data_IF_119227708103
#
_entry.id   IF_119227708103
#
_cell.length_a   1.000
_cell.length_b   1.000
_cell.length_c   1.000
_cell.angle_alpha   90.00
_cell.angle_beta   90.00
_cell.angle_gamma   90.00
#
_symmetry.space_group_name_H-M   'P 1'
#
loop_
_entity.id
_entity.type
_entity.pdbx_description
1 polymer ?
#
# COMPACT_ATOMS: atom_id res chain seq x y z
N UNK A 1 16.47 0.52 -48.27
CA UNK A 1 17.88 0.70 -47.43
C UNK A 1 17.85 -0.01 -46.32
N UNK A 2 18.51 -1.23 -45.82
CA UNK A 2 18.59 -1.51 -44.63
C UNK A 2 18.91 -0.88 -43.30
N UNK A 3 19.40 -1.27 -41.99
CA UNK A 3 19.43 -0.44 -40.93
C UNK A 3 18.32 0.43 -39.90
N UNK A 4 17.89 0.79 -38.68
CA UNK A 4 18.50 -0.36 -37.59
C UNK A 4 17.82 -0.93 -36.29
N UNK A 5 18.23 -2.13 -36.13
CA UNK A 5 18.38 -2.34 -34.19
C UNK A 5 18.61 -1.38 -33.50
N UNK A 6 17.97 -0.88 -32.87
CA UNK A 6 18.54 -0.36 -31.36
C UNK A 6 17.88 -0.95 -30.15
N UNK A 7 18.94 -1.81 -29.47
CA UNK A 7 19.08 -2.31 -28.55
C UNK A 7 18.20 -2.03 -27.28
N UNK A 8 16.89 -2.58 -26.56
CA UNK A 8 16.42 -2.09 -25.34
C UNK A 8 16.50 -2.68 -24.41
N UNK A 9 17.66 -2.91 -24.06
CA UNK A 9 18.17 -3.68 -22.64
C UNK A 9 19.05 -2.74 -21.63
N UNK A 10 18.62 -1.34 -21.64
CA UNK A 10 19.10 -0.38 -20.56
C UNK A 10 17.86 -0.34 -19.22
N UNK A 11 16.72 -0.75 -19.75
CA UNK A 11 16.22 0.25 -18.55
C UNK A 11 15.73 -0.56 -17.73
N UNK A 12 15.91 -2.16 -17.99
CA UNK A 12 14.92 -3.03 -17.16
C UNK A 12 15.73 -3.24 -15.92
N UNK A 13 17.02 -3.04 -15.27
CA UNK A 13 17.56 -3.14 -14.04
C UNK A 13 17.68 -2.23 -13.18
N UNK A 14 17.70 -0.80 -13.91
CA UNK A 14 17.01 0.16 -13.08
C UNK A 14 15.40 0.73 -12.61
N UNK A 15 14.59 0.11 -13.04
CA UNK A 15 13.09 -0.35 -12.59
C UNK A 15 13.24 -1.34 -11.63
N UNK A 16 13.94 -2.47 -11.60
CA UNK A 16 14.16 -3.48 -10.42
C UNK A 16 14.71 -2.93 -9.44
N UNK A 17 15.69 -1.99 -9.26
CA UNK A 17 16.44 -1.72 -8.10
C UNK A 17 15.31 -0.77 -7.79
N UNK A 18 14.65 0.23 -8.30
CA UNK A 18 13.55 1.28 -7.93
C UNK A 18 12.81 0.34 -7.50
N UNK A 19 12.16 -1.22 -7.92
CA UNK A 19 10.38 -1.18 -7.32
C UNK A 19 11.02 -2.24 -6.00
N UNK A 20 12.27 -2.41 -5.92
CA UNK A 20 13.07 -3.31 -4.67
C UNK A 20 13.15 -1.99 -3.80
N UNK A 21 13.37 -1.09 -3.98
CA UNK A 21 13.47 -0.16 -2.92
C UNK A 21 11.73 0.92 -2.37
N UNK A 22 11.48 0.53 -3.36
CA UNK A 22 9.80 0.95 -3.31
C UNK A 22 9.44 -0.13 -2.14
N UNK A 23 9.53 -1.12 -2.45
CA UNK A 23 8.98 -2.42 -1.16
C UNK A 23 9.88 -2.30 0.05
N UNK A 24 11.09 -2.33 0.06
CA UNK A 24 11.59 -1.93 1.10
C UNK A 24 11.19 -0.74 1.87
N UNK A 25 11.15 0.31 1.58
CA UNK A 25 10.42 2.08 1.61
C UNK A 25 8.87 1.54 2.37
N UNK A 26 8.51 0.59 1.87
CA UNK A 26 6.61 0.36 2.54
C UNK A 26 6.74 -0.59 3.19
N UNK A 27 7.85 -1.79 3.36
CA UNK A 27 8.03 -2.29 5.19
C UNK A 27 8.33 -1.56 5.87
N UNK A 28 9.56 -0.63 5.55
CA UNK A 28 9.54 0.53 6.75
C UNK A 28 8.22 1.62 7.32
N UNK A 29 7.82 1.91 6.05
CA UNK A 29 6.67 2.93 6.51
C UNK A 29 5.67 2.04 7.51
N UNK A 30 5.58 0.94 6.85
CA UNK A 30 4.21 0.31 7.91
C UNK A 30 4.57 -0.59 9.06
N UNK A 31 5.59 -0.81 9.16
CA UNK A 31 6.35 -1.29 10.58
C UNK A 31 6.36 0.06 11.35
N UNK A 32 7.24 1.45 10.74
CA UNK A 32 6.98 2.67 11.59
C UNK A 32 5.59 3.01 11.95
N UNK A 33 4.47 2.61 11.47
CA UNK A 33 3.00 3.30 11.36
C UNK A 33 2.08 2.20 12.36
N UNK A 34 3.08 0.71 12.04
CA UNK A 34 2.41 -0.10 13.42
C UNK A 34 2.90 0.32 14.66
N UNK A 35 4.24 0.48 14.90
CA UNK A 35 4.72 1.07 16.27
C UNK A 35 4.16 2.35 16.92
N UNK A 36 3.63 2.87 16.41
CA UNK A 36 2.92 4.34 16.44
C UNK A 36 1.23 4.16 16.25
N UNK A 37 0.93 3.26 16.20
CA UNK A 37 -0.54 3.09 16.49
C UNK A 37 -1.49 3.80 15.67
N UNK A 38 -1.00 4.01 14.31
CA UNK A 38 -2.15 4.66 13.13
C UNK A 38 -2.23 3.70 11.79
N UNK A 39 -2.11 2.76 12.42
CA UNK A 39 -2.49 1.83 11.34
C UNK A 39 -3.96 0.94 10.91
N UNK A 40 -4.87 1.21 9.99
CA UNK A 40 -6.29 0.47 10.09
C UNK A 40 -5.66 -0.94 9.29
N UNK A 41 -6.27 -2.21 9.70
CA UNK A 41 -5.77 -3.42 9.03
C UNK A 41 -7.55 -3.74 8.34
N UNK A 42 -7.57 -4.83 7.38
CA UNK A 42 -9.32 -4.90 7.20
C UNK A 42 -9.96 -3.94 6.19
N UNK A 43 -10.31 -4.86 5.21
CA UNK A 43 -11.15 -3.80 4.10
C UNK A 43 -12.30 -3.01 5.03
N UNK A 44 -13.28 -3.55 5.82
CA UNK A 44 -14.22 -2.98 6.18
C UNK A 44 -13.63 -1.83 7.01
N UNK A 45 -12.80 -1.92 7.85
CA UNK A 45 -12.70 -1.22 9.06
C UNK A 45 -11.36 -0.11 8.59
N UNK A 46 -11.15 -0.04 7.04
CA UNK A 46 -10.75 0.80 5.95
C UNK A 46 -11.70 1.72 5.68
N UNK A 47 -12.87 0.87 5.15
CA UNK A 47 -13.69 1.67 4.43
C UNK A 47 -14.15 2.19 5.09
N UNK A 48 -14.48 1.78 6.80
CA UNK A 48 -15.32 2.72 8.18
C UNK A 48 -14.29 4.24 8.55
N UNK A 49 -13.14 3.97 8.09
CA UNK A 49 -12.02 5.28 8.14
C UNK A 49 -12.29 6.10 7.30
N UNK A 50 -12.21 5.91 6.08
CA UNK A 50 -12.54 6.43 4.78
C UNK A 50 -14.24 7.41 4.74
N UNK A 51 -14.63 6.57 5.42
CA UNK A 51 -16.23 7.30 5.23
C UNK A 51 -15.95 8.34 6.61
N UNK A 52 -14.92 8.12 7.55
CA UNK A 52 -15.53 9.41 8.98
C UNK A 52 -14.60 10.25 8.34
N UNK A 53 -13.51 10.13 8.04
CA UNK A 53 -12.38 10.98 7.95
C UNK A 53 -11.37 10.80 7.01
N UNK A 54 -11.86 10.96 5.66
CA UNK A 54 -10.87 10.68 4.55
C UNK A 54 -9.05 11.51 4.63
N UNK A 55 -9.72 12.52 5.05
CA UNK A 55 -8.30 13.49 4.95
C UNK A 55 -7.21 13.01 5.98
N UNK A 56 -7.94 12.39 6.86
CA UNK A 56 -6.80 11.55 7.93
C UNK A 56 -5.95 10.45 7.50
N UNK A 57 -6.24 10.03 6.01
CA UNK A 57 -5.39 9.22 5.43
C UNK A 57 -4.52 9.33 4.43
N UNK A 58 -3.36 8.91 4.88
CA UNK A 58 -2.31 9.41 3.73
C UNK A 58 -1.89 8.45 2.52
N UNK A 59 -2.06 6.97 2.81
CA UNK A 59 -1.25 6.10 2.25
C UNK A 59 -2.30 4.89 2.51
N UNK A 60 -2.81 3.73 1.20
CA UNK A 60 -3.25 2.97 1.65
C UNK A 60 -2.49 1.90 0.62
N UNK A 61 -2.58 0.61 1.21
CA UNK A 61 -2.29 -1.07 0.64
C UNK A 61 -3.17 -1.64 0.59
N UNK A 62 -3.62 -2.51 -0.90
CA UNK A 62 -4.01 -3.33 -1.29
C UNK A 62 -3.69 -4.64 -1.18
N UNK A 63 -4.30 -5.56 -1.08
CA UNK A 63 -3.32 -6.91 -0.88
C UNK A 63 -4.37 -8.30 -1.43
N UNK A 64 -3.71 -8.86 -2.56
CA UNK A 64 -4.72 -9.87 -3.36
C UNK A 64 -3.43 -10.74 -4.18
N UNK A 65 -4.06 -12.28 -3.60
CA UNK A 65 -3.38 -13.43 -4.34
C UNK A 65 -4.77 -13.94 -5.07
N UNK A 66 -3.50 -15.06 -5.45
CA UNK A 66 -4.04 -15.80 -6.62
C UNK A 66 -5.45 -16.82 -6.14
N UNK A 67 -5.45 -16.99 -5.04
CA UNK A 67 -6.51 -17.47 -4.09
C UNK A 67 -7.96 -16.71 -4.12
N UNK A 68 -7.76 -15.63 -3.88
CA UNK A 68 -8.90 -14.30 -3.66
C UNK A 68 -9.30 -13.77 -5.09
N UNK A 69 -8.85 -14.38 -5.94
CA UNK A 69 -9.18 -13.07 -7.36
C UNK A 69 -10.36 -13.72 -7.93
N UNK A 70 -10.91 -14.74 -7.15
CA UNK A 70 -12.35 -15.36 -8.27
C UNK A 70 -13.76 -14.74 -6.76
N UNK A 71 -12.81 -14.00 -5.71
CA UNK A 71 -14.17 -13.37 -4.28
C UNK A 71 -14.08 -12.35 -5.17
N UNK A 72 -15.59 -12.34 -5.75
CA UNK A 72 -16.11 -11.23 -6.75
C UNK A 72 -16.50 -9.74 -5.41
N UNK A 73 -16.88 -10.49 -4.17
CA UNK A 73 -17.08 -9.38 -3.12
C UNK A 73 -16.08 -8.98 -2.89
N UNK A 74 -15.03 -9.70 -2.55
CA UNK A 74 -13.84 -8.76 -2.04
C UNK A 74 -13.10 -7.73 -3.45
N UNK A 75 -12.91 -8.33 -4.75
CA UNK A 75 -12.70 -7.55 -5.87
C UNK A 75 -13.78 -6.35 -5.79
N UNK A 76 -15.37 -6.25 -5.74
CA UNK A 76 -16.11 -5.36 -5.53
C UNK A 76 -15.44 -4.20 -4.39
N UNK A 77 -15.06 -4.76 -3.25
CA UNK A 77 -14.38 -3.99 -2.73
C UNK A 77 -13.34 -3.45 -2.47
N UNK A 78 -12.13 -3.65 -3.32
CA UNK A 78 -10.89 -3.20 -3.53
C UNK A 78 -11.24 -1.72 -4.72
N UNK A 79 -12.43 -2.31 -5.80
CA UNK A 79 -12.47 -1.25 -6.77
C UNK A 79 -13.16 -0.53 -6.32
N UNK A 80 -14.01 -0.28 -5.40
CA UNK A 80 -15.01 0.58 -4.27
C UNK A 80 -14.03 1.65 -3.46
N UNK A 81 -12.61 0.81 -2.92
CA UNK A 81 -11.59 1.33 -2.31
C UNK A 81 -10.50 2.41 -3.21
N UNK A 82 -9.90 1.57 -4.05
CA UNK A 82 -9.20 2.42 -5.11
C UNK A 82 -10.03 3.81 -5.83
N UNK A 83 -11.16 3.55 -6.25
CA UNK A 83 -12.27 4.81 -6.51
C UNK A 83 -12.01 5.68 -5.58
N UNK A 84 -12.46 5.28 -4.32
CA UNK A 84 -12.24 6.69 -3.44
C UNK A 84 -10.93 6.78 -2.87
N UNK A 85 -9.81 6.16 -2.79
CA UNK A 85 -8.57 6.86 -2.96
C UNK A 85 -8.24 7.94 -3.80
N UNK A 86 -8.73 7.14 -4.97
CA UNK A 86 -8.17 8.15 -6.51
C UNK A 86 -9.26 9.56 -6.30
N UNK A 87 -10.25 9.67 -5.92
CA UNK A 87 -10.58 10.63 -5.52
C UNK A 87 -10.57 11.81 -4.69
N UNK A 88 -9.94 10.83 -3.29
CA UNK A 88 -9.28 12.26 -2.62
C UNK A 88 -7.83 11.82 -2.49
N UNK A 89 -7.36 12.01 -3.34
CA UNK A 89 -5.81 12.07 -3.39
C UNK A 89 -5.13 11.55 -2.85
N UNK A 90 -5.38 10.11 -2.28
CA UNK A 90 -4.81 8.94 -0.92
C UNK A 90 -4.07 7.96 -1.95
N UNK A 91 -2.64 8.39 -1.89
CA UNK A 91 -1.84 6.73 -2.52
C UNK A 91 -2.15 5.65 -2.12
N UNK A 92 -2.43 5.22 -3.22
CA UNK A 92 -2.71 3.47 -3.10
C UNK A 92 -1.69 2.92 -3.93
N UNK A 93 -1.05 1.75 -3.96
CA UNK A 93 -0.33 0.44 -4.08
C UNK A 93 -1.25 -0.55 -3.69
N UNK A 94 -0.91 -1.64 -4.49
CA UNK A 94 -1.68 -3.10 -4.59
C UNK A 94 -0.10 -3.68 -4.87
N UNK A 95 -0.46 -5.21 -3.38
CA UNK A 95 0.79 -6.21 -3.65
C UNK A 95 0.29 -7.40 -3.71
N UNK A 96 0.62 -8.38 -4.28
CA UNK A 96 0.28 -9.89 -4.27
C UNK A 96 1.57 -10.76 -3.32
N UNK A 97 1.66 -10.22 -2.42
CA UNK A 97 1.80 -11.14 -0.93
C UNK A 97 1.85 -10.67 0.15
N UNK A 98 0.12 -11.44 0.51
CA UNK A 98 -0.65 -11.14 1.82
C UNK A 98 0.01 -11.44 3.02
N UNK A 99 0.44 -12.93 2.85
CA UNK A 99 1.61 -13.63 3.78
C UNK A 99 2.91 -12.91 4.41
N UNK A 100 3.85 -11.77 3.77
CA UNK A 100 4.39 -11.25 4.45
C UNK A 100 3.97 -9.68 4.42
N UNK A 101 2.64 -9.47 4.24
CA UNK A 101 2.35 -8.51 4.75
C UNK A 101 1.54 -8.59 6.14
N UNK A 102 0.89 -9.90 6.26
CA UNK A 102 0.15 -10.04 7.64
C UNK A 102 0.96 -10.05 8.44
N UNK A 103 2.21 -10.92 8.22
CA UNK A 103 3.64 -11.00 8.92
C UNK A 103 3.91 -9.71 9.39
N UNK A 104 4.23 -8.50 8.46
CA UNK A 104 4.28 -7.57 9.26
C UNK A 104 3.40 -6.35 9.66
N UNK A 105 2.26 -7.04 9.33
CA UNK A 105 1.44 -5.79 10.21
C UNK A 105 0.64 -7.28 11.54
N UNK A 106 1.44 -8.05 12.22
CA UNK A 106 0.73 -9.22 12.96
C UNK A 106 -0.15 -9.56 13.22
N UNK A 107 -0.70 -11.00 13.85
CA UNK A 107 -2.39 -11.20 14.26
C UNK A 107 -2.73 -10.48 15.25
N UNK A 108 -4.04 -10.40 15.13
CA UNK A 108 -4.59 -9.78 16.24
C UNK A 108 -4.41 -10.47 17.23
N UNK A 109 -5.16 -9.84 18.49
CA UNK A 109 -5.12 -10.41 20.07
C UNK A 109 -5.53 -11.27 20.33
N UNK A 110 -6.33 -12.25 19.38
CA UNK A 110 -7.08 -13.22 19.22
C UNK A 110 -6.44 -14.72 18.21
N UNK A 111 -5.33 -14.02 18.06
CA UNK A 111 -4.77 -15.24 17.67
C UNK A 111 -4.90 -15.53 15.88
N UNK A 112 -5.85 -15.07 15.06
CA UNK A 112 -6.45 -15.24 14.14
C UNK A 112 -5.56 -14.57 13.02
N UNK A 113 -5.33 -15.13 11.68
CA UNK A 113 -4.86 -13.96 10.65
C UNK A 113 -5.64 -13.11 10.62
N UNK A 114 -5.22 -11.94 10.49
CA UNK A 114 -5.82 -10.16 10.42
C UNK A 114 -6.22 -10.81 8.98
N UNK A 115 -7.17 -10.03 8.44
CA UNK A 115 -7.98 -9.54 7.07
C UNK A 115 -6.60 -8.52 6.83
N UNK A 116 -5.73 -8.83 6.12
CA UNK A 116 -4.92 -7.78 5.70
C UNK A 116 -4.99 -7.68 4.25
N UNK A 117 -6.04 -8.31 3.53
CA UNK A 117 -6.43 -7.63 2.18
C UNK A 117 -6.78 -5.85 1.97
N UNK A 118 -6.78 -5.21 3.03
CA UNK A 118 -6.79 -3.59 3.01
C UNK A 118 -6.19 -2.63 4.18
N UNK A 119 -4.82 -2.37 3.87
CA UNK A 119 -4.18 -1.28 5.18
C UNK A 119 -4.39 0.17 4.81
N UNK A 120 -4.31 0.91 6.09
CA UNK A 120 -4.32 1.92 5.94
C UNK A 120 -3.66 2.68 6.84
N UNK A 121 -2.85 3.86 6.54
CA UNK A 121 -1.62 4.58 7.03
C UNK A 121 -2.29 6.09 7.47
N UNK A 122 -2.37 6.50 8.60
CA UNK A 122 -3.67 7.26 8.83
C UNK A 122 -1.99 8.73 9.63
N UNK A 123 -2.58 9.61 9.25
CA UNK A 123 -1.88 10.71 9.91
C UNK A 123 -2.56 11.24 10.61
N UNK A 124 -1.61 10.99 12.52
CA UNK A 124 -2.36 11.83 13.27
C UNK A 124 -1.33 13.01 13.54
N UNK A 125 -2.06 14.12 13.45
CA UNK A 125 -1.49 15.58 13.21
C UNK A 125 -0.53 15.71 14.86
N UNK A 126 0.61 15.62 14.57
CA UNK A 126 1.27 15.90 15.28
C UNK A 126 2.73 16.13 13.87
N UNK A 127 3.46 17.62 14.28
CA UNK A 127 3.96 18.06 13.04
C UNK A 127 5.48 17.23 12.94
N UNK A 128 6.14 16.41 13.70
CA UNK A 128 7.33 16.13 13.91
C UNK A 128 7.51 14.55 13.12
N UNK A 129 6.53 13.46 12.86
CA UNK A 129 6.90 12.42 12.56
C UNK A 129 6.40 12.22 10.93
N UNK A 130 6.17 13.24 10.11
CA UNK A 130 5.65 13.22 8.74
C UNK A 130 6.54 13.40 7.81
N UNK A 131 7.64 13.65 8.08
CA UNK A 131 8.93 14.54 7.08
C UNK A 131 9.51 12.51 6.35
N UNK A 132 9.87 11.72 6.70
CA UNK A 132 10.26 10.38 6.38
C UNK A 132 9.22 10.08 5.00
N UNK A 133 8.20 10.17 5.42
CA UNK A 133 7.10 9.48 4.46
C UNK A 133 6.90 10.33 2.62
N UNK A 134 6.69 11.68 3.25
CA UNK A 134 6.82 12.81 2.52
C UNK A 134 7.95 12.39 1.25
N UNK A 135 9.01 12.42 1.98
CA UNK A 135 10.28 12.52 1.66
C UNK A 135 10.49 10.84 0.82
N UNK A 136 9.73 10.08 0.99
CA UNK A 136 9.73 8.45 0.54
C UNK A 136 8.70 8.50 -0.73
N UNK A 137 7.56 9.29 -0.47
CA UNK A 137 6.62 9.32 -1.78
C UNK A 137 6.90 10.06 -2.69
N UNK A 138 7.95 11.58 -2.37
CA UNK A 138 8.13 12.58 -3.21
C UNK A 138 9.37 11.84 -3.85
N UNK A 139 10.80 10.84 -3.46
CA UNK A 139 11.18 10.12 -4.14
C UNK A 139 10.85 9.27 -5.26
N UNK A 140 9.75 8.62 -4.67
CA UNK A 140 9.42 7.40 -5.61
C UNK A 140 8.62 8.19 -6.96
N UNK A 141 7.90 9.47 -6.99
CA UNK A 141 7.55 9.62 -8.00
C UNK A 141 8.04 10.72 -8.48
N UNK A 142 9.75 10.86 -8.24
CA UNK A 142 10.31 12.05 -8.90
C UNK A 142 11.30 11.09 -10.19
#
# INVERSE_FOLDING_TARGET
MTLEEICGQENTMANADRVQSAGAALEELLLAAKKQDYLTVGVYESAKVMNVDPDSVAFCVLATDEEYECDIALQIHFTLIQAFCFDNDINVVRVNDIERLADLVGADETGEPKDAHCILVTVRFSPSSLQPVNHACITLLS
#
